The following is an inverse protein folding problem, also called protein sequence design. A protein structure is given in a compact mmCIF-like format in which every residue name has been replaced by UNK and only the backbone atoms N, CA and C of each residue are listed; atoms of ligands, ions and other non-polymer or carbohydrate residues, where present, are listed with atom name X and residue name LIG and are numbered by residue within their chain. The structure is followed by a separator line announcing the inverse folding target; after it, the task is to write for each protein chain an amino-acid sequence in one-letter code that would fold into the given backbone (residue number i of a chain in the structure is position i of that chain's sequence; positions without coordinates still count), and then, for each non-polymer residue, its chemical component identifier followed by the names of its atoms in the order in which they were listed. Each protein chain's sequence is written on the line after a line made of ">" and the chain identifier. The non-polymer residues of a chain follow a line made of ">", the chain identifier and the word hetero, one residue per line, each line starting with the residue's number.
data_IF_675307540452
#
_entry.id   IF_675307540452
#
_cell.length_a   1.000
_cell.length_b   1.000
_cell.length_c   1.000
_cell.angle_alpha   90.00
_cell.angle_beta   90.00
_cell.angle_gamma   90.00
#
_symmetry.space_group_name_H-M   'P 1'
#
loop_
_entity.id
_entity.type
_entity.pdbx_description
1 polymer ?
#
# COMPACT_ATOMS: atom_id res chain seq x y z
N UNK A 1 -8.09 -2.26 -19.70
CA UNK A 1 -7.39 -1.05 -19.44
C UNK A 1 -6.23 -1.01 -18.55
N UNK A 2 -5.22 -1.26 -18.45
CA UNK A 2 -3.72 -1.51 -17.49
C UNK A 2 -4.00 -0.62 -16.40
N UNK A 3 -4.50 -0.89 -15.29
CA UNK A 3 -4.82 0.38 -14.05
C UNK A 3 -3.53 0.99 -13.52
N UNK A 4 -3.09 1.59 -14.42
CA UNK A 4 -2.01 2.82 -14.41
C UNK A 4 -1.72 3.13 -13.01
N UNK A 5 -2.19 3.90 -12.58
CA UNK A 5 -2.50 3.91 -11.21
C UNK A 5 -2.19 2.94 -9.88
N UNK A 6 -2.15 1.75 -10.21
CA UNK A 6 -1.73 0.65 -9.46
C UNK A 6 0.08 0.33 -9.52
N UNK A 7 0.39 0.71 -11.06
CA UNK A 7 1.48 0.30 -11.27
C UNK A 7 2.48 1.49 -11.22
N UNK A 8 1.96 2.77 -10.75
CA UNK A 8 2.68 3.61 -10.36
C UNK A 8 2.54 3.68 -8.56
N UNK A 9 1.81 3.00 -7.98
CA UNK A 9 1.91 3.18 -6.99
C UNK A 9 2.84 2.06 -6.19
N UNK A 10 2.95 1.00 -6.69
CA UNK A 10 3.88 0.03 -6.72
C UNK A 10 5.25 0.32 -6.90
N UNK A 11 5.62 1.12 -8.42
CA UNK A 11 7.24 1.56 -8.67
C UNK A 11 7.50 2.71 -7.61
N UNK A 12 6.69 3.42 -7.47
CA UNK A 12 6.42 4.43 -5.83
C UNK A 12 7.24 3.73 -4.81
N UNK A 13 6.29 2.71 -4.32
CA UNK A 13 6.81 1.65 -3.20
C UNK A 13 8.63 0.87 -3.10
N UNK A 14 8.61 0.53 -4.50
CA UNK A 14 9.54 -0.03 -4.80
C UNK A 14 10.96 0.71 -4.73
N UNK A 15 10.59 2.22 -5.47
CA UNK A 15 11.83 3.61 -5.43
C UNK A 15 12.10 3.79 -3.69
N UNK A 16 11.47 3.66 -2.91
CA UNK A 16 11.42 4.46 -1.23
C UNK A 16 12.91 3.91 -0.91
N UNK A 17 13.98 4.22 -0.16
CA UNK A 17 14.86 3.74 1.07
C UNK A 17 14.11 3.11 1.82
N UNK A 18 14.99 2.46 2.51
CA UNK A 18 14.95 1.63 3.59
C UNK A 18 14.71 2.31 5.15
N UNK A 19 15.15 3.83 5.11
CA UNK A 19 14.93 4.73 5.74
C UNK A 19 13.77 5.76 5.63
N UNK A 20 12.92 5.67 4.32
CA UNK A 20 11.83 6.24 4.02
C UNK A 20 10.42 5.51 4.45
N UNK A 21 10.86 3.86 3.95
CA UNK A 21 9.63 3.23 4.34
C UNK A 21 9.59 2.75 6.08
N UNK A 22 10.78 2.77 7.01
CA UNK A 22 10.40 3.23 7.96
C UNK A 22 9.78 3.92 8.76
N UNK A 23 10.04 5.32 7.96
CA UNK A 23 9.51 6.75 8.55
C UNK A 23 7.85 6.50 8.44
N UNK A 24 7.62 5.98 7.40
CA UNK A 24 6.48 5.89 6.63
C UNK A 24 5.53 5.36 7.35
N UNK A 25 5.56 3.83 7.80
CA UNK A 25 5.43 3.28 8.64
C UNK A 25 4.97 3.52 10.29
N UNK A 26 6.02 4.40 10.74
CA UNK A 26 5.95 4.87 12.15
C UNK A 26 5.24 6.02 12.14
N UNK A 27 4.83 6.85 11.02
CA UNK A 27 4.01 8.06 10.64
C UNK A 27 2.40 7.95 10.88
N UNK A 28 2.60 6.67 10.18
CA UNK A 28 0.61 5.76 10.09
C UNK A 28 0.56 5.02 11.26
N UNK A 29 1.31 4.57 12.04
CA UNK A 29 1.21 3.84 13.08
C UNK A 29 0.69 4.71 14.41
N UNK A 30 1.14 6.06 14.15
CA UNK A 30 0.53 7.20 15.45
C UNK A 30 -0.42 7.75 15.58
N UNK A 31 -1.16 7.27 14.43
CA UNK A 31 -2.81 7.73 14.22
C UNK A 31 -3.76 6.42 14.69
N UNK A 32 -3.16 5.26 15.14
CA UNK A 32 -3.73 4.10 15.75
C UNK A 32 -5.35 3.89 15.29
N UNK A 33 -5.55 4.29 14.36
CA UNK A 33 -7.08 3.54 13.35
C UNK A 33 -6.91 2.41 12.97
N UNK A 34 -7.78 1.84 12.83
CA UNK A 34 -8.28 0.48 12.45
C UNK A 34 -7.74 0.82 10.57
N UNK A 35 -7.70 1.34 9.96
CA UNK A 35 -8.18 2.28 8.75
C UNK A 35 -6.04 2.14 8.76
N UNK A 36 -5.90 2.43 9.16
CA UNK A 36 -4.05 2.89 9.85
C UNK A 36 -3.48 1.41 9.40
N UNK A 37 -3.79 0.31 10.05
CA UNK A 37 -3.69 -1.08 10.61
C UNK A 37 -4.02 -1.47 8.78
N UNK A 38 -4.88 -1.32 8.42
CA UNK A 38 -4.92 -2.08 6.40
C UNK A 38 -4.14 -0.97 5.93
N UNK A 39 -3.95 -0.02 6.08
CA UNK A 39 -2.93 0.90 5.23
C UNK A 39 -1.19 0.58 5.20
N UNK A 40 -0.72 -0.16 6.50
CA UNK A 40 0.67 -0.70 7.09
C UNK A 40 0.49 -2.32 6.44
N UNK A 41 -0.78 -3.14 5.97
CA UNK A 41 -0.63 -3.86 5.29
C UNK A 41 -0.35 -3.85 4.08
N UNK A 42 -0.85 -3.16 3.46
CA UNK A 42 -1.46 -2.77 2.24
C UNK A 42 0.23 -2.63 1.69
N UNK A 43 1.14 -1.64 2.22
CA UNK A 43 2.09 -1.17 2.12
C UNK A 43 3.06 -2.11 2.05
N UNK A 44 2.97 -3.05 3.21
CA UNK A 44 4.31 -4.23 3.73
C UNK A 44 3.76 -5.32 2.38
N UNK A 45 2.88 -5.34 1.93
CA UNK A 45 2.17 -6.43 0.94
C UNK A 45 2.95 -5.73 -0.28
N UNK A 46 2.65 -4.82 -0.77
CA UNK A 46 3.21 -4.43 -2.23
C UNK A 46 4.72 -3.96 -1.77
N UNK A 47 5.23 -3.91 -0.85
CA UNK A 47 6.54 -3.79 -0.82
C UNK A 47 7.24 -5.23 -1.12
N UNK A 48 6.76 -5.96 -0.60
CA UNK A 48 7.38 -7.67 -0.46
C UNK A 48 6.88 -8.10 -1.70
N UNK A 49 6.35 -7.97 -2.87
CA UNK A 49 5.99 -8.09 -4.55
C UNK A 49 7.15 -7.61 -4.94
N UNK A 50 7.19 -9.13 -6.15
CA UNK A 50 8.37 -8.36 -6.95
C UNK A 50 7.85 -8.28 -8.56
N UNK A 51 6.71 -8.32 -8.89
CA UNK A 51 6.01 -7.84 -9.55
C UNK A 51 4.61 -7.53 -9.22
N UNK A 52 3.68 -6.40 -9.94
CA UNK A 52 2.72 -6.08 -9.43
C UNK A 52 1.48 -6.93 -9.73
N UNK A 53 0.94 -8.32 -8.98
CA UNK A 53 -0.44 -8.76 -9.17
C UNK A 53 -1.16 -8.88 -8.00
N UNK A 54 -2.62 -7.72 -8.65
CA UNK A 54 -3.86 -7.57 -8.04
C UNK A 54 -4.05 -8.68 -7.52
N UNK A 55 -4.00 -9.84 -8.14
CA UNK A 55 -4.86 -10.98 -7.41
C UNK A 55 -3.90 -11.84 -6.39
N UNK A 56 -2.66 -11.54 -6.81
CA UNK A 56 -2.10 -12.19 -5.33
C UNK A 56 -2.22 -11.33 -4.10
N UNK A 57 -2.05 -9.61 -4.40
CA UNK A 57 -2.08 -8.75 -3.62
C UNK A 57 -3.46 -9.31 -2.47
N UNK A 58 -4.72 -9.32 -3.47
CA UNK A 58 -5.77 -9.68 -2.62
C UNK A 58 -6.12 -11.13 -1.77
N UNK A 59 -4.72 -12.10 -1.81
CA UNK A 59 -4.87 -12.81 -1.39
C UNK A 59 -4.21 -12.42 0.02
N UNK A 60 -3.08 -11.93 -0.26
CA UNK A 60 -2.15 -11.67 1.13
C UNK A 60 -3.11 -11.05 1.89
N UNK A 61 -3.76 -10.05 1.66
CA UNK A 61 -5.03 -9.21 2.41
C UNK A 61 -6.13 -9.81 2.68
N UNK A 62 -6.75 -10.93 3.27
CA UNK A 62 -7.93 -11.54 3.84
C UNK A 62 -8.74 -10.78 4.39
N UNK A 63 -9.77 -10.50 3.87
CA UNK A 63 -11.06 -9.69 4.10
C UNK A 63 -11.34 -8.47 3.73
N UNK A 64 -10.05 -7.70 2.69
CA UNK A 64 -10.21 -6.57 1.79
C UNK A 64 -11.03 -7.33 0.26
N UNK A 65 -12.22 -6.40 0.14
CA UNK A 65 -12.94 -6.63 -1.46
C UNK A 65 -12.02 -5.71 -1.97
N UNK A 66 -12.17 -5.64 -3.75
CA UNK A 66 -11.90 -5.21 -5.08
C UNK A 66 -12.30 -3.69 -4.62
N UNK A 67 -12.56 -3.17 -4.20
CA UNK A 67 -13.88 -1.86 -4.02
C UNK A 67 -13.14 -1.14 -2.98
N UNK A 68 -12.75 -1.88 -1.63
CA UNK A 68 -11.75 -1.02 -0.72
C UNK A 68 -10.47 -1.41 -1.08
N UNK A 69 -9.77 -2.36 -1.87
CA UNK A 69 -8.26 -2.35 -2.10
C UNK A 69 -8.22 -1.20 -2.80
N UNK A 70 -9.47 -0.85 -3.83
CA UNK A 70 -8.79 0.45 -4.73
C UNK A 70 -8.88 1.55 -4.04
N UNK A 71 -9.69 2.18 -2.77
CA UNK A 71 -9.66 3.13 -1.95
C UNK A 71 -8.52 3.23 -0.69
N UNK A 72 -7.92 2.40 -0.55
CA UNK A 72 -6.91 1.66 0.57
C UNK A 72 -5.89 2.43 -0.37
N UNK A 73 -5.98 1.67 -1.81
CA UNK A 73 -4.32 2.75 -2.49
C UNK A 73 -4.44 3.92 -2.96
N UNK A 74 -5.56 4.47 -3.13
CA UNK A 74 -5.54 6.09 -3.29
C UNK A 74 -5.20 6.86 -1.49
N UNK A 75 -5.96 6.44 -0.68
CA UNK A 75 -5.02 6.32 0.46
C UNK A 75 -3.68 6.70 0.67
N UNK A 76 -3.23 4.98 0.67
CA UNK A 76 -1.76 4.81 1.11
C UNK A 76 -1.07 5.88 -0.07
N UNK A 77 -1.30 6.31 -1.53
CA UNK A 77 -0.53 7.13 -2.31
C UNK A 77 -0.58 8.48 -1.56
N UNK A 78 -1.76 9.04 -1.41
CA UNK A 78 -1.82 10.26 -0.82
C UNK A 78 -0.57 10.65 0.83
N UNK A 79 -0.91 9.28 1.37
CA UNK A 79 0.41 9.56 2.61
C UNK A 79 1.62 9.28 2.61
N UNK A 80 2.07 8.86 1.32
CA UNK A 80 3.25 8.74 0.64
C UNK A 80 3.87 10.05 0.03
N UNK A 81 3.24 10.58 -0.30
CA UNK A 81 3.44 11.91 -1.17
C UNK A 81 2.99 13.24 0.06
N UNK A 82 2.32 13.03 1.11
CA UNK A 82 2.19 13.75 2.17
C UNK A 82 3.23 13.82 2.92
#
# INVERSE_FOLDING_TARGET
>A
MSNRFTDTLYTLIQSLEKSEKRHFKLYIKRSSGKEDLKIVKLFDALDKLDEYDERLLLKKLPGIEKPQLSNLKSHLYKEILD
#
